data_IF_506823814855
#
_entry.id   IF_506823814855
#
_cell.length_a   1.000
_cell.length_b   1.000
_cell.length_c   1.000
_cell.angle_alpha   90.00
_cell.angle_beta   90.00
_cell.angle_gamma   90.00
#
_symmetry.space_group_name_H-M   'P 1'
#
loop_
_entity.id
_entity.type
_entity.pdbx_description
1 polymer ?
#
# COMPACT_ATOMS: atom_id res chain seq x y z
N UNK A 1 -4.73 -5.00 15.11
CA UNK A 1 -3.30 -4.79 13.92
C UNK A 1 -3.24 -6.03 12.89
N UNK A 2 -3.02 -5.13 11.52
CA UNK A 2 -3.08 -6.01 10.53
C UNK A 2 -1.13 -6.06 10.11
N UNK A 3 -1.00 -7.77 10.00
CA UNK A 3 0.29 -8.17 10.07
C UNK A 3 0.33 -8.70 8.31
N UNK A 4 1.50 -7.17 7.95
CA UNK A 4 1.85 -7.90 6.35
C UNK A 4 2.42 -8.61 5.52
N UNK A 5 3.34 -9.42 6.93
CA UNK A 5 4.17 -9.97 6.73
C UNK A 5 3.76 -11.59 6.28
N UNK A 6 2.47 -11.94 6.68
CA UNK A 6 0.98 -12.94 6.21
C UNK A 6 0.48 -12.89 5.08
N UNK A 7 0.07 -13.72 4.05
CA UNK A 7 -0.64 -13.51 3.06
C UNK A 7 -1.91 -12.87 2.99
N UNK A 8 -2.62 -13.33 4.71
CA UNK A 8 -3.87 -12.82 4.72
C UNK A 8 -3.72 -11.54 5.37
N UNK A 9 -3.03 -11.16 6.09
CA UNK A 9 -2.73 -9.85 6.19
C UNK A 9 -2.65 -8.98 4.86
N UNK A 10 -2.16 -9.17 4.25
CA UNK A 10 -1.40 -8.42 2.83
C UNK A 10 -3.29 -8.78 1.96
N UNK A 11 -3.97 -9.83 2.19
CA UNK A 11 -5.43 -9.33 1.45
C UNK A 11 -6.25 -8.80 2.22
N UNK A 12 -6.20 -8.43 3.47
CA UNK A 12 -6.85 -7.79 4.41
C UNK A 12 -6.69 -6.53 4.38
N UNK A 13 -5.79 -6.20 4.21
CA UNK A 13 -5.42 -4.44 3.77
C UNK A 13 -5.88 -4.33 2.30
N UNK A 14 -5.77 -5.11 1.33
CA UNK A 14 -6.42 -5.14 -0.58
C UNK A 14 -8.06 -5.06 0.17
N UNK A 15 -8.14 -5.57 0.82
CA UNK A 15 -9.87 -5.65 1.09
C UNK A 15 -10.51 -4.10 1.56
N UNK A 16 -9.31 -3.53 2.67
CA UNK A 16 -9.41 -1.95 3.08
C UNK A 16 -9.52 -0.80 1.62
N UNK A 17 -8.08 -1.55 0.70
CA UNK A 17 -8.01 -0.46 -0.01
C UNK A 17 -9.44 -0.28 -1.09
N UNK A 18 -9.79 -0.89 -1.09
CA UNK A 18 -11.58 -1.60 -2.26
C UNK A 18 -12.36 -0.40 -1.53
N UNK A 19 -12.21 -0.27 -0.53
CA UNK A 19 -13.26 1.05 0.05
C UNK A 19 -12.57 2.49 0.35
N UNK A 20 -10.87 2.57 0.27
CA UNK A 20 -10.82 3.82 0.46
C UNK A 20 -10.33 4.70 -0.61
N UNK A 21 -9.98 5.74 -0.16
CA UNK A 21 -10.33 6.89 -0.85
C UNK A 21 -8.62 7.14 -1.10
N UNK A 22 -7.87 6.99 -0.35
CA UNK A 22 -6.44 7.16 0.08
C UNK A 22 -5.80 6.42 0.69
N UNK A 23 -4.68 5.90 0.21
CA UNK A 23 -3.16 5.22 1.16
C UNK A 23 -2.59 6.19 1.43
N UNK A 24 -1.97 6.18 2.87
CA UNK A 24 -0.89 7.54 3.02
C UNK A 24 -0.06 5.65 3.70
N UNK A 25 1.43 6.40 2.53
CA UNK A 25 2.39 5.35 3.28
C UNK A 25 3.59 6.56 3.26
N UNK A 26 4.33 5.82 4.85
CA UNK A 26 5.93 6.32 4.58
C UNK A 26 7.48 5.95 4.96
N UNK A 27 6.95 4.97 4.39
CA UNK A 27 7.98 3.26 4.24
C UNK A 27 9.35 3.85 3.53
N UNK A 28 10.27 3.33 3.32
CA UNK A 28 11.18 3.49 2.29
C UNK A 28 10.52 3.08 0.78
N UNK A 29 11.01 3.51 -0.32
CA UNK A 29 10.60 2.84 -1.77
C UNK A 29 10.20 1.31 -1.95
N UNK A 30 10.93 0.79 -0.85
CA UNK A 30 11.15 -0.65 -1.50
C UNK A 30 10.32 -1.69 -0.65
N UNK A 31 9.94 -0.92 0.46
CA UNK A 31 8.96 -1.78 1.36
C UNK A 31 7.68 -2.03 1.10
N UNK A 32 6.81 -1.27 0.35
CA UNK A 32 5.28 -1.50 -0.08
C UNK A 32 5.50 -2.71 -1.55
N UNK A 33 6.69 -2.43 -2.39
CA UNK A 33 6.50 -3.37 -3.32
C UNK A 33 7.00 -4.86 -2.59
N UNK A 34 7.75 -4.60 -1.94
CA UNK A 34 8.21 -6.55 -1.19
C UNK A 34 6.97 -6.93 -0.95
N UNK A 35 5.89 -6.22 0.11
CA UNK A 35 4.32 -6.99 0.52
C UNK A 35 3.83 -6.79 -0.91
N UNK A 36 3.78 -6.72 -2.10
CA UNK A 36 3.40 -6.57 -3.56
C UNK A 36 1.82 -5.17 -3.62
N UNK A 37 2.37 -4.59 -2.65
CA UNK A 37 1.57 -3.82 -2.26
C UNK A 37 2.14 -1.83 -3.20
N UNK A 38 2.39 -2.30 -4.00
CA UNK A 38 3.00 -0.48 -4.64
C UNK A 38 1.75 -0.27 -5.38
N UNK A 39 1.63 0.84 -5.78
CA UNK A 39 0.64 1.98 -6.24
C UNK A 39 0.14 1.11 -7.69
N UNK A 40 1.15 0.11 -8.57
CA UNK A 40 0.49 0.00 -9.58
C UNK A 40 -0.31 -1.68 -9.66
N UNK A 41 -0.36 -2.08 -8.40
CA UNK A 41 -0.84 -3.18 -7.99
C UNK A 41 -2.17 -2.68 -7.43
N UNK A 42 -2.27 -1.69 -6.37
CA UNK A 42 -3.28 -1.18 -5.59
C UNK A 42 -4.27 -0.20 -6.76
N UNK A 43 -3.93 -0.08 -7.45
CA UNK A 43 -4.68 0.85 -8.80
C UNK A 43 -5.39 0.05 -9.31
N UNK A 44 -5.32 -1.57 -9.44
CA UNK A 44 -5.72 -2.43 -10.51
C UNK A 44 -6.84 -2.75 -9.36
N UNK A 45 -6.52 -2.47 -8.07
CA UNK A 45 -7.88 -3.23 -7.21
C UNK A 45 -8.46 -1.86 -6.95
N UNK A 46 -8.10 -0.77 -6.68
CA UNK A 46 -9.42 0.35 -6.76
C UNK A 46 -8.72 1.39 -7.26
N UNK A 47 -9.30 1.17 -8.62
CA UNK A 47 -8.90 2.92 -10.01
C UNK A 47 -9.41 4.30 -9.38
N UNK A 48 -9.93 3.92 -8.30
CA UNK A 48 -9.66 5.77 -7.86
C UNK A 48 -8.83 5.87 -6.55
N UNK A 49 -8.30 5.16 -6.37
CA UNK A 49 -7.55 4.95 -5.47
C UNK A 49 -6.00 6.21 -5.79
N UNK A 50 -5.80 7.44 -4.37
CA UNK A 50 -4.58 8.18 -4.28
C UNK A 50 -4.20 7.34 -3.34
N UNK A 51 -3.02 7.30 -3.99
CA UNK A 51 -1.57 6.37 -2.83
C UNK A 51 -0.48 8.35 -2.69
N UNK A 52 -0.21 8.12 -1.59
CA UNK A 52 0.82 9.35 -1.28
C UNK A 52 1.59 8.99 -0.35
N UNK A 53 2.88 8.71 -1.21
CA UNK A 53 4.52 7.95 -0.30
C UNK A 53 4.96 9.20 0.14
N UNK A 54 5.52 9.58 1.25
CA UNK A 54 6.54 10.33 2.09
C UNK A 54 7.60 9.97 2.09
N UNK A 55 8.20 10.07 1.12
CA UNK A 55 9.93 9.89 1.04
C UNK A 55 10.56 10.66 1.12
N UNK A 56 11.22 10.19 2.70
CA UNK A 56 12.43 11.29 2.92
C UNK A 56 13.54 11.33 1.96
N UNK A 57 13.91 12.62 1.14
CA UNK A 57 14.83 12.48 0.79
C UNK A 57 16.05 12.28 1.35
N UNK A 58 17.23 11.76 1.75
CA UNK A 58 18.05 11.69 2.43
C UNK A 58 18.71 12.84 1.74
N UNK A 59 19.47 13.83 2.46
CA UNK A 59 20.52 14.95 2.36
C UNK A 59 21.62 14.04 2.17
#
# INVERSE_FOLDING_TARGET
>A
EIDLNTPEGVELFKKLVVKSDFVFENFSRRVMPNFGLDYSVLKKINDRLIMVSQWRKLM
#
